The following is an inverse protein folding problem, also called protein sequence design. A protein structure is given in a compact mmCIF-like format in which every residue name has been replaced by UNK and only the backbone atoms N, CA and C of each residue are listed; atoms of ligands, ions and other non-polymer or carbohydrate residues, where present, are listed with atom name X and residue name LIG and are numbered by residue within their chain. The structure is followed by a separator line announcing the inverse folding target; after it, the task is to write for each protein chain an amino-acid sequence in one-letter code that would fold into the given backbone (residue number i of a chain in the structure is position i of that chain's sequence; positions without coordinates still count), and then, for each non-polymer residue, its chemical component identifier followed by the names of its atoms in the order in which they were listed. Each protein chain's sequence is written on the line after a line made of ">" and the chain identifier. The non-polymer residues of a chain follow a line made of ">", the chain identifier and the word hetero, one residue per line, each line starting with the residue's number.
data_IF_262056536195
#
_entry.id   IF_262056536195
#
_cell.length_a   1.000
_cell.length_b   1.000
_cell.length_c   1.000
_cell.angle_alpha   90.00
_cell.angle_beta   90.00
_cell.angle_gamma   90.00
#
_symmetry.space_group_name_H-M   'P 1'
#
loop_
_entity.id
_entity.type
_entity.pdbx_description
1 polymer ?
#
# COMPACT_ATOMS: atom_id res chain seq x y z
N UNK A 1 43.65 -6.65 -22.10
CA UNK A 1 42.39 -7.50 -21.97
C UNK A 1 41.89 -7.13 -20.62
N UNK A 2 40.50 -6.30 -21.18
CA UNK A 2 40.32 -5.58 -19.45
C UNK A 2 38.96 -6.36 -18.96
N UNK A 3 38.82 -6.73 -18.17
CA UNK A 3 37.74 -7.57 -17.37
C UNK A 3 36.77 -7.10 -16.99
N UNK A 4 35.83 -6.47 -17.56
CA UNK A 4 35.18 -5.70 -16.84
C UNK A 4 34.06 -6.53 -15.85
N UNK A 5 34.25 -6.17 -14.35
CA UNK A 5 33.54 -6.99 -13.42
C UNK A 5 32.50 -6.19 -13.23
N UNK A 6 31.60 -6.95 -13.32
CA UNK A 6 29.95 -7.06 -13.40
C UNK A 6 29.88 -7.25 -11.90
N UNK A 7 29.59 -6.01 -11.48
CA UNK A 7 29.05 -6.00 -9.90
C UNK A 7 27.30 -6.72 -10.23
N UNK A 8 27.05 -7.24 -9.53
CA UNK A 8 25.54 -7.94 -8.66
C UNK A 8 24.93 -6.77 -8.10
N UNK A 9 24.57 -5.62 -8.02
CA UNK A 9 23.47 -5.27 -7.23
C UNK A 9 22.44 -6.05 -6.80
N UNK A 10 22.91 -6.44 -5.42
CA UNK A 10 21.55 -7.77 -4.45
C UNK A 10 20.90 -6.95 -4.19
N UNK A 11 19.47 -7.00 -5.04
CA UNK A 11 18.60 -6.30 -4.44
C UNK A 11 17.81 -6.80 -3.63
N UNK A 12 18.08 -5.75 -2.04
CA UNK A 12 17.63 -6.16 -1.11
C UNK A 12 16.30 -6.29 -1.38
N UNK A 13 15.82 -7.55 -1.03
CA UNK A 13 14.27 -7.45 -1.03
C UNK A 13 13.70 -6.69 0.27
N UNK A 14 12.74 -5.80 0.83
CA UNK A 14 12.06 -4.96 1.72
C UNK A 14 11.88 -6.70 2.52
N UNK A 15 12.54 -5.94 3.59
CA UNK A 15 12.11 -7.53 5.05
C UNK A 15 10.51 -6.70 5.07
N UNK A 16 9.39 -7.97 4.97
CA UNK A 16 8.05 -8.03 4.60
C UNK A 16 7.69 -7.37 6.13
N UNK A 17 6.96 -5.89 6.12
CA UNK A 17 6.60 -5.54 7.19
C UNK A 17 5.20 -6.83 7.53
N UNK A 18 4.35 -6.86 8.72
CA UNK A 18 3.46 -7.75 8.97
C UNK A 18 2.30 -7.33 8.06
N UNK A 19 1.76 -8.23 7.38
CA UNK A 19 0.01 -7.90 6.63
C UNK A 19 -0.70 -6.85 7.53
N UNK A 20 -0.97 -6.49 9.02
CA UNK A 20 -1.61 -6.05 10.20
C UNK A 20 -0.90 -4.70 9.74
N UNK A 21 0.57 -4.90 9.84
CA UNK A 21 1.47 -3.21 9.71
C UNK A 21 0.78 -2.73 8.30
N UNK A 22 1.20 -3.47 7.25
CA UNK A 22 0.39 -2.93 5.84
C UNK A 22 -1.03 -2.09 5.89
N UNK A 23 -1.59 -3.43 6.56
CA UNK A 23 -3.33 -2.30 5.73
C UNK A 23 -3.60 -1.12 7.29
N UNK A 24 -2.84 -0.90 8.29
CA UNK A 24 -2.64 0.08 9.34
C UNK A 24 -1.96 0.88 7.97
N UNK A 25 -1.05 0.85 7.50
CA UNK A 25 -0.66 2.41 6.99
C UNK A 25 -1.23 2.59 5.46
N UNK A 26 -1.98 1.78 4.73
CA UNK A 26 -2.64 1.86 3.97
C UNK A 26 -3.92 2.79 4.53
N UNK A 27 -4.91 2.71 5.34
CA UNK A 27 -5.57 3.13 6.29
C UNK A 27 -4.94 4.49 6.32
N UNK A 28 -4.55 4.38 7.18
CA UNK A 28 -3.44 5.57 7.54
C UNK A 28 -3.24 6.81 6.28
N UNK A 29 -2.40 6.07 5.27
CA UNK A 29 -2.27 6.79 4.12
C UNK A 29 -3.33 7.50 3.50
N UNK A 30 -4.84 6.67 2.81
CA UNK A 30 -6.15 7.23 2.51
C UNK A 30 -6.82 8.12 3.36
N UNK A 31 -6.78 8.15 4.76
CA UNK A 31 -7.03 8.99 5.20
C UNK A 31 -6.45 10.63 5.61
N UNK A 32 -5.18 10.63 5.50
CA UNK A 32 -3.93 11.67 5.03
C UNK A 32 -4.41 12.13 3.62
N UNK A 33 -4.60 11.23 2.49
CA UNK A 33 -5.20 11.64 1.74
C UNK A 33 -6.51 12.48 1.53
N UNK A 34 -7.53 12.13 2.05
CA UNK A 34 -8.74 12.60 2.43
C UNK A 34 -8.73 14.25 2.60
N UNK A 35 -7.87 14.22 3.70
CA UNK A 35 -7.30 15.39 4.55
C UNK A 35 -6.88 16.61 3.30
N UNK A 36 -6.03 16.25 2.61
CA UNK A 36 -4.89 16.48 1.45
C UNK A 36 -6.40 17.18 0.42
N UNK A 37 -7.16 16.47 0.05
CA UNK A 37 -8.25 16.38 -0.75
C UNK A 37 -9.32 17.32 -0.44
N UNK A 38 -10.06 17.57 0.95
CA UNK A 38 -10.72 18.44 1.61
C UNK A 38 -10.03 20.07 1.61
N UNK A 39 -8.84 19.66 1.87
CA UNK A 39 -7.71 21.35 1.71
C UNK A 39 -7.75 21.62 0.45
N UNK A 40 -7.53 20.87 -0.31
CA UNK A 40 -7.73 21.60 -2.12
C UNK A 40 -8.86 21.97 -2.24
N UNK A 41 -9.97 21.54 -1.60
CA UNK A 41 -11.56 21.64 -2.13
C UNK A 41 -11.48 23.03 -1.88
N UNK A 42 -10.99 23.72 -0.10
CA UNK A 42 -11.05 24.61 -0.04
C UNK A 42 -10.47 25.87 -0.56
N UNK A 43 -9.39 25.26 -0.77
CA UNK A 43 -8.58 26.40 -1.61
C UNK A 43 -9.32 27.51 -2.98
N UNK A 44 -10.02 25.90 -3.88
CA UNK A 44 -10.58 25.94 -4.73
C UNK A 44 -12.35 26.64 -4.56
N UNK A 45 -12.37 26.75 -3.53
CA UNK A 45 -13.73 27.44 -3.09
C UNK A 45 -13.21 28.86 -2.80
N UNK A 46 -11.85 29.62 -2.09
CA UNK A 46 -11.76 30.41 -1.76
C UNK A 46 -10.79 31.09 -3.21
N UNK A 47 -10.21 30.39 -3.89
CA UNK A 47 -10.19 30.58 -5.30
C UNK A 47 -11.58 31.29 -5.91
N UNK A 48 -12.42 30.67 -6.38
CA UNK A 48 -13.69 31.01 -6.98
C UNK A 48 -14.34 32.43 -5.98
N UNK A 49 -14.52 32.66 -4.91
CA UNK A 49 -14.97 33.60 -4.20
C UNK A 49 -13.59 34.79 -4.48
N UNK A 50 -12.42 34.56 -4.29
CA UNK A 50 -11.76 35.86 -4.89
C UNK A 50 -11.91 36.37 -6.37
N UNK A 51 -12.01 34.87 -7.02
CA UNK A 51 -12.54 35.42 -8.87
C UNK A 51 -13.58 36.54 -8.68
N UNK A 52 -14.90 35.87 -7.93
CA UNK A 52 -16.10 36.45 -7.95
C UNK A 52 -16.07 38.16 -7.05
N UNK A 53 -15.21 38.09 -6.44
CA UNK A 53 -15.11 39.65 -5.28
C UNK A 53 -13.97 40.52 -6.51
N UNK A 54 -13.42 39.99 -7.56
CA UNK A 54 -12.46 40.57 -8.55
C UNK A 54 -13.72 41.62 -9.92
N UNK A 55 -14.55 40.62 -9.73
CA UNK A 55 -15.89 40.42 -11.32
C UNK A 55 -16.96 42.16 -10.31
N UNK A 56 -16.81 41.92 -9.02
CA UNK A 56 -17.86 42.62 -8.75
C UNK A 56 -16.73 44.12 -7.96
N UNK A 57 -15.44 44.21 -8.45
CA UNK A 57 -14.95 45.12 -7.90
C UNK A 57 -15.06 46.55 -8.79
N UNK A 58 -15.61 47.70 -8.91
CA UNK A 58 -15.99 48.84 -9.11
C UNK A 58 -15.19 50.31 -9.07
N UNK A 59 -14.12 50.44 -8.36
CA UNK A 59 -13.03 50.86 -8.08
C UNK A 59 -11.44 50.23 -8.80
N UNK A 60 -10.66 51.36 -9.42
CA UNK A 60 -9.51 50.91 -9.64
C UNK A 60 -8.46 50.38 -8.41
N UNK A 61 -8.72 51.32 -7.31
CA UNK A 61 -8.10 50.62 -6.10
C UNK A 61 -8.60 49.23 -5.47
N UNK A 62 -9.68 48.75 -5.64
CA UNK A 62 -10.55 47.82 -5.44
C UNK A 62 -10.09 46.77 -6.10
N UNK A 63 -10.25 46.94 -7.83
CA UNK A 63 -9.67 45.68 -8.86
C UNK A 63 -8.43 45.32 -8.67
N UNK A 64 -7.29 46.14 -8.31
CA UNK A 64 -6.05 46.20 -7.95
C UNK A 64 -5.38 45.01 -6.70
N UNK A 65 -6.59 45.11 -5.40
CA UNK A 65 -6.46 44.81 -4.36
C UNK A 65 -7.22 43.42 -4.83
N UNK A 66 -8.45 43.01 -5.55
CA UNK A 66 -8.69 42.17 -5.74
C UNK A 66 -7.87 41.16 -6.70
N UNK A 67 -7.31 41.89 -7.79
CA UNK A 67 -6.24 40.89 -8.34
C UNK A 67 -5.22 40.55 -7.68
N UNK A 68 -4.53 40.76 -6.29
CA UNK A 68 -3.88 40.09 -5.37
C UNK A 68 -4.32 39.51 -4.93
N UNK A 69 -5.65 39.37 -4.52
CA UNK A 69 -5.96 38.55 -3.91
C UNK A 69 -6.22 36.82 -4.72
N UNK A 70 -6.85 37.08 -6.10
CA UNK A 70 -6.41 36.06 -6.36
C UNK A 70 -5.61 35.72 -7.06
N UNK A 71 -4.43 36.43 -6.92
CA UNK A 71 -3.16 35.35 -7.17
C UNK A 71 -2.98 34.99 -5.87
N UNK A 72 -3.12 35.06 -4.85
CA UNK A 72 -2.47 34.57 -3.59
C UNK A 72 -3.61 33.20 -3.67
N UNK A 73 -4.89 33.05 -3.65
CA UNK A 73 -5.77 32.22 -3.71
C UNK A 73 -4.96 31.08 -4.88
N UNK A 74 -4.30 31.84 -5.98
CA UNK A 74 -3.85 30.51 -7.69
C UNK A 74 -2.54 29.95 -6.66
N UNK A 75 -1.78 30.87 -5.95
CA UNK A 75 -1.15 30.78 -5.72
C UNK A 75 -1.07 29.32 -4.14
N UNK A 76 -2.01 29.26 -3.35
CA UNK A 76 -2.74 28.67 -2.46
C UNK A 76 -2.90 27.14 -3.20
N UNK A 77 -3.78 27.36 -3.61
CA UNK A 77 -4.34 25.89 -4.94
C UNK A 77 -3.02 25.71 -5.48
N UNK A 78 -2.23 26.18 -5.87
CA UNK A 78 -0.94 25.34 -6.39
C UNK A 78 0.16 24.54 -5.19
N UNK A 79 -0.30 25.02 -4.16
CA UNK A 79 0.48 24.48 -3.05
C UNK A 79 -0.16 23.37 -2.16
N UNK A 80 -1.44 23.66 -2.65
CA UNK A 80 -2.51 22.32 -1.98
C UNK A 80 -2.79 21.30 -3.24
N UNK A 81 -2.18 21.39 -4.54
CA UNK A 81 -2.33 20.49 -5.49
C UNK A 81 -1.37 19.55 -5.29
N UNK A 82 0.13 20.05 -5.09
CA UNK A 82 1.43 19.56 -5.05
C UNK A 82 1.32 17.81 -4.00
N UNK A 83 0.65 18.01 -2.36
CA UNK A 83 0.76 17.12 -1.60
C UNK A 83 -0.57 16.25 -1.68
N UNK A 84 -1.53 16.72 -2.50
CA UNK A 84 -2.58 15.71 -2.76
C UNK A 84 -2.51 14.83 -4.06
N UNK A 85 -1.44 15.34 -5.15
CA UNK A 85 -0.79 14.70 -6.25
C UNK A 85 -0.44 13.45 -5.41
N UNK A 86 0.78 14.09 -4.31
CA UNK A 86 1.83 12.79 -4.19
C UNK A 86 0.99 12.01 -3.24
N UNK A 87 -0.09 11.93 -2.38
CA UNK A 87 -0.77 11.42 -1.44
C UNK A 87 -1.95 10.50 -2.45
N UNK A 88 -1.88 10.92 -3.55
CA UNK A 88 -2.96 9.69 -4.41
C UNK A 88 -2.18 8.81 -5.06
N UNK A 89 -0.72 9.47 -5.47
CA UNK A 89 0.40 8.37 -6.07
C UNK A 89 0.48 7.57 -5.01
N UNK A 90 0.98 7.33 -3.75
CA UNK A 90 1.58 6.83 -2.59
C UNK A 90 0.23 5.66 -2.24
N UNK A 91 -0.83 6.35 -1.82
CA UNK A 91 -2.02 5.32 -1.83
C UNK A 91 -2.32 4.35 -2.80
N UNK A 92 -2.02 4.70 -4.06
CA UNK A 92 -2.18 3.88 -5.72
C UNK A 92 -1.04 2.38 -5.40
N UNK A 93 -0.03 3.19 -5.07
CA UNK A 93 1.51 2.17 -5.09
C UNK A 93 1.05 1.03 -3.63
N UNK A 94 0.89 1.75 -2.46
CA UNK A 94 0.11 1.30 -1.33
C UNK A 94 -0.69 -0.32 -1.57
N UNK A 95 -1.99 -0.13 -2.27
CA UNK A 95 -2.67 -0.70 -2.58
C UNK A 95 -2.41 -1.83 -3.70
N UNK A 96 -1.36 -1.67 -4.62
CA UNK A 96 -0.76 -2.56 -5.26
C UNK A 96 0.43 -3.70 -4.70
N UNK A 97 1.03 -2.95 -3.55
CA UNK A 97 1.51 -3.70 -2.79
C UNK A 97 0.80 -4.95 -2.16
N UNK A 98 -0.18 -4.35 -1.18
CA UNK A 98 -0.99 -4.77 -0.63
C UNK A 98 -1.64 -6.20 -1.27
N UNK A 99 -2.37 -6.07 -2.47
CA UNK A 99 -3.03 -7.24 -3.12
C UNK A 99 -1.68 -7.82 -3.88
N UNK A 100 -0.54 -7.54 -3.88
CA UNK A 100 0.67 -8.26 -4.09
C UNK A 100 0.97 -9.65 -3.36
N UNK A 101 0.80 -8.64 -1.98
CA UNK A 101 0.97 -9.56 -0.62
C UNK A 101 -0.16 -10.32 -0.05
N UNK A 102 -1.40 -9.91 -0.72
CA UNK A 102 -2.26 -10.94 0.09
C UNK A 102 -2.26 -12.20 -1.27
N UNK A 103 -1.70 -11.92 -2.51
CA UNK A 103 -1.80 -12.72 -3.38
C UNK A 103 -0.67 -14.00 -3.16
N UNK A 104 0.39 -13.62 -2.57
CA UNK A 104 1.74 -14.03 -1.85
C UNK A 104 1.42 -15.22 -0.45
N UNK A 105 0.52 -14.48 -0.09
CA UNK A 105 0.14 -15.01 1.46
C UNK A 105 -0.76 -16.25 1.37
N UNK A 106 -1.65 -15.97 -0.22
CA UNK A 106 -2.41 -16.89 -0.62
C UNK A 106 -2.01 -18.22 -0.80
N UNK A 107 -0.96 -18.09 -1.61
CA UNK A 107 -0.44 -19.09 -1.89
C UNK A 107 0.44 -20.02 -1.55
N UNK A 108 1.21 -19.15 -0.14
CA UNK A 108 1.81 -19.88 0.82
C UNK A 108 1.08 -20.51 2.07
N UNK A 109 -0.05 -20.17 2.32
CA UNK A 109 -1.21 -21.00 2.83
C UNK A 109 -1.78 -21.98 2.24
N UNK A 110 -2.09 -22.37 0.95
CA UNK A 110 -2.25 -22.95 0.13
C UNK A 110 -1.40 -23.99 0.01
N UNK A 111 0.17 -23.65 -0.07
CA UNK A 111 0.70 -25.31 0.15
C UNK A 111 1.32 -25.64 1.18
N UNK A 112 1.06 -24.88 2.26
CA UNK A 112 0.78 -25.66 3.92
C UNK A 112 -0.35 -25.87 4.41
N UNK A 113 -1.47 -25.47 3.88
CA UNK A 113 -2.98 -26.65 3.79
C UNK A 113 -2.46 -27.93 3.32
N UNK A 114 -1.91 -27.98 1.61
CA UNK A 114 -1.61 -29.29 1.14
C UNK A 114 -0.69 -30.33 2.25
N UNK A 115 0.21 -29.73 2.59
CA UNK A 115 1.42 -30.22 3.57
C UNK A 115 0.96 -30.94 4.86
N UNK A 116 -0.31 -30.23 5.36
CA UNK A 116 -0.80 -30.44 6.65
C UNK A 116 -1.99 -31.31 6.35
N UNK A 117 -2.61 -31.66 5.26
CA UNK A 117 -3.31 -32.43 4.28
C UNK A 117 -2.76 -33.92 4.23
N UNK A 118 -1.87 -33.98 3.67
CA UNK A 118 -0.76 -34.75 3.12
C UNK A 118 -0.06 -35.46 4.63
N UNK A 119 0.58 -34.97 5.89
CA UNK A 119 0.29 -35.17 6.85
C UNK A 119 -0.58 -35.79 7.95
N UNK A 120 -1.80 -35.35 8.06
CA UNK A 120 -2.98 -35.93 8.26
C UNK A 120 -3.26 -37.73 7.59
N UNK A 121 -3.40 -37.51 6.34
CA UNK A 121 -3.43 -38.60 5.79
C UNK A 121 -2.00 -40.20 6.05
N UNK A 122 -1.37 -39.56 6.10
CA UNK A 122 0.01 -40.24 6.62
C UNK A 122 -0.17 -40.72 7.94
N UNK A 123 -0.66 -40.34 9.05
CA UNK A 123 -1.00 -40.28 10.10
C UNK A 123 -2.34 -41.55 10.37
N UNK A 124 -3.02 -41.11 9.46
CA UNK A 124 -4.37 -41.99 9.71
C UNK A 124 -4.37 -43.05 9.35
N UNK A 125 -3.13 -43.24 7.72
CA UNK A 125 -2.80 -44.57 7.49
C UNK A 125 -2.03 -45.12 8.46
N UNK A 126 -1.27 -44.49 9.17
CA UNK A 126 -0.45 -45.42 10.17
C UNK A 126 -1.17 -45.98 11.45
N UNK A 127 -2.01 -45.09 11.75
CA UNK A 127 -3.24 -45.43 12.53
C UNK A 127 -4.41 -46.49 12.28
N UNK A 128 -4.58 -46.94 10.86
CA UNK A 128 -5.38 -47.98 10.44
C UNK A 128 -4.67 -48.93 10.34
N UNK A 129 -3.38 -48.85 10.25
CA UNK A 129 -1.79 -50.31 10.23
C UNK A 129 -2.60 -51.38 11.36
N UNK A 130 -2.91 -52.65 10.78
CA UNK A 130 -3.41 -53.74 11.42
C UNK A 130 -1.82 -53.85 12.62
N UNK A 131 -2.56 -54.08 13.49
CA UNK A 131 -1.53 -54.59 15.03
C UNK A 131 -0.50 -54.82 14.48
N UNK A 132 -0.62 -56.35 13.86
CA UNK A 132 0.50 -57.07 13.40
C UNK A 132 1.98 -56.18 12.82
N UNK A 133 1.25 -55.11 11.47
CA UNK A 133 1.75 -54.83 11.06
C UNK A 133 2.90 -53.64 11.21
N UNK A 134 1.80 -52.86 12.36
CA UNK A 134 2.10 -52.03 12.80
C UNK A 134 3.36 -52.54 14.05
N UNK A 135 3.44 -53.47 15.14
CA UNK A 135 4.21 -54.19 15.42
C UNK A 135 5.80 -54.40 14.82
N UNK A 136 5.73 -55.21 13.36
CA UNK A 136 6.62 -55.40 12.89
C UNK A 136 7.80 -54.04 12.10
N UNK A 137 6.99 -53.35 11.74
CA UNK A 137 7.77 -51.79 11.78
C UNK A 137 8.13 -50.38 12.88
N UNK A 138 7.72 -51.53 13.95
CA UNK A 138 8.40 -50.47 15.14
C UNK A 138 9.64 -51.54 15.59
N UNK A 139 9.31 -52.54 15.53
CA UNK A 139 10.67 -53.40 15.10
C UNK A 139 11.82 -53.33 14.08
N UNK A 140 11.66 -53.09 13.50
CA UNK A 140 12.48 -52.62 12.14
C UNK A 140 13.32 -51.22 12.44
N UNK A 141 12.36 -50.37 13.04
CA UNK A 141 13.08 -49.03 13.00
C UNK A 141 13.77 -48.40 14.43
N UNK A 142 13.89 -49.53 15.35
CA UNK A 142 14.71 -49.75 16.57
C UNK A 142 16.08 -50.50 16.42
N UNK A 143 16.22 -51.27 15.25
CA UNK A 143 17.22 -51.86 14.76
C UNK A 143 18.21 -50.76 13.89
#
# INVERSE_FOLDING_TARGET
>A
MAVKKKRAVKKAAPKAASAASAESTLKNAQAASASTAKALEKANAALAKAQAGKDKAKTAAAKKKAAARVTTARAAVKAAALPAKLAAKRCAALEKLDAAQKKAAGRALAALVKKLDAAEAKAKKKAAAPKKKRRVARKKAAV
#
